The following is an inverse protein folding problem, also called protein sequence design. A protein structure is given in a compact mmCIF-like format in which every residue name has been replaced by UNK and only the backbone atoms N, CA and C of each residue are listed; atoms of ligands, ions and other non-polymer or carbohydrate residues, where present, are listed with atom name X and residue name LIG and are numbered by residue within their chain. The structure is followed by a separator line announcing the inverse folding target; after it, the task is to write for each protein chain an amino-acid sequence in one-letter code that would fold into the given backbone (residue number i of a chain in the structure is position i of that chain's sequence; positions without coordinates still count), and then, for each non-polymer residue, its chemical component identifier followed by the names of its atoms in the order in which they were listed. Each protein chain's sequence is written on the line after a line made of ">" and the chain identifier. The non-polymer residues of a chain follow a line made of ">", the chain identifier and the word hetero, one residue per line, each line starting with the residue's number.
data_IF_475152304966
#
_entry.id   IF_475152304966
#
_cell.length_a   1.000
_cell.length_b   1.000
_cell.length_c   1.000
_cell.angle_alpha   90.00
_cell.angle_beta   90.00
_cell.angle_gamma   90.00
#
_symmetry.space_group_name_H-M   'P 1'
#
loop_
_entity.id
_entity.type
_entity.pdbx_description
1 polymer ?
#
# COMPACT_ATOMS: atom_id res chain seq x y z
N UNK A 1 14.81 6.88 18.64
CA UNK A 1 14.33 7.04 17.00
C UNK A 1 14.40 5.88 16.28
N UNK A 2 15.21 4.69 16.44
CA UNK A 2 14.76 3.39 15.55
C UNK A 2 13.33 2.95 16.79
N UNK A 3 13.72 2.92 18.14
CA UNK A 3 13.20 2.10 19.12
C UNK A 3 11.41 3.19 18.94
N UNK A 4 11.21 4.07 18.73
CA UNK A 4 9.98 5.00 18.47
C UNK A 4 9.13 4.25 17.10
N UNK A 5 9.99 4.11 16.40
CA UNK A 5 9.20 3.88 15.07
C UNK A 5 8.75 2.13 15.20
N UNK A 6 9.75 1.23 15.70
CA UNK A 6 9.46 -0.26 16.56
C UNK A 6 8.48 -0.21 17.50
N UNK A 7 8.20 0.88 17.90
CA UNK A 7 7.04 0.94 19.21
C UNK A 7 5.87 1.04 18.39
N UNK A 8 5.77 1.56 17.15
CA UNK A 8 4.56 1.70 16.34
C UNK A 8 3.95 3.35 16.18
N UNK A 9 5.15 4.30 16.48
CA UNK A 9 5.25 5.94 16.74
C UNK A 9 5.24 6.14 14.85
N UNK A 10 4.54 6.83 14.41
CA UNK A 10 5.41 7.17 13.18
C UNK A 10 6.00 8.54 13.32
N UNK A 11 6.91 8.53 12.49
CA UNK A 11 7.87 9.44 11.99
C UNK A 11 7.71 10.54 11.07
N UNK A 12 8.21 12.13 11.11
CA UNK A 12 8.26 12.45 9.86
C UNK A 12 9.41 13.40 9.76
N UNK A 13 9.53 13.09 8.80
CA UNK A 13 11.32 13.53 8.24
C UNK A 13 10.92 15.01 7.26
N UNK A 14 12.09 15.86 8.07
CA UNK A 14 12.38 17.16 7.35
C UNK A 14 13.59 17.43 7.24
N UNK A 15 13.07 18.57 6.18
CA UNK A 15 14.32 19.36 5.33
C UNK A 15 13.76 20.80 5.48
N UNK A 16 15.03 21.19 6.03
CA UNK A 16 14.50 23.17 6.37
C UNK A 16 13.34 23.29 6.79
N UNK A 17 13.07 22.65 7.82
CA UNK A 17 11.76 22.65 8.52
C UNK A 17 10.56 22.23 7.42
N UNK A 18 10.80 21.92 6.54
CA UNK A 18 9.39 21.18 5.57
C UNK A 18 9.49 19.90 5.58
N UNK A 19 8.12 19.45 6.21
CA UNK A 19 8.44 17.91 5.91
C UNK A 19 8.59 17.24 4.47
N UNK A 20 8.94 16.53 4.62
CA UNK A 20 9.29 15.98 3.14
C UNK A 20 8.77 14.31 3.41
N UNK A 21 8.88 13.35 4.06
CA UNK A 21 8.38 12.14 3.95
C UNK A 21 7.68 12.02 6.00
N UNK A 22 6.73 10.79 5.49
CA UNK A 22 6.67 10.23 6.72
C UNK A 22 7.13 8.66 6.87
N UNK A 23 7.68 8.22 7.91
CA UNK A 23 8.59 6.95 8.13
C UNK A 23 7.20 6.30 8.98
N UNK A 24 6.60 5.57 8.79
CA UNK A 24 5.61 4.62 9.09
C UNK A 24 5.68 3.09 9.71
N UNK A 25 5.53 2.65 10.47
CA UNK A 25 5.86 1.18 11.61
C UNK A 25 6.30 0.39 10.29
N UNK A 26 6.60 -0.88 9.85
CA UNK A 26 6.22 -1.74 8.90
C UNK A 26 5.30 -2.51 9.53
N UNK A 27 4.27 -2.90 9.28
CA UNK A 27 3.14 -4.08 9.30
C UNK A 27 3.38 -5.02 8.59
N UNK A 28 3.91 -6.29 9.47
CA UNK A 28 3.85 -7.54 9.01
C UNK A 28 2.53 -8.41 9.02
N UNK A 29 1.71 -7.87 9.96
CA UNK A 29 0.09 -8.42 9.50
C UNK A 29 -0.81 -6.91 8.94
N UNK A 30 -0.94 -6.60 7.72
CA UNK A 30 -1.68 -6.14 7.37
C UNK A 30 -2.33 -7.24 6.95
N UNK A 31 -3.98 -6.89 8.21
CA UNK A 31 -5.04 -8.03 7.69
C UNK A 31 -5.31 -7.57 6.44
N UNK A 32 -5.02 -8.46 5.41
CA UNK A 32 -5.87 -7.74 4.39
C UNK A 32 -7.29 -7.86 3.94
N UNK A 33 -8.17 -8.57 5.16
CA UNK A 33 -9.35 -8.72 5.74
C UNK A 33 -9.77 -7.54 5.96
N UNK A 34 -10.64 -6.16 4.76
CA UNK A 34 -11.68 -5.35 5.36
C UNK A 34 -13.23 -6.04 5.16
N UNK A 35 -14.34 -5.41 5.93
CA UNK A 35 -15.35 -5.10 6.00
C UNK A 35 -16.19 -5.65 4.51
N UNK A 36 -16.95 -6.29 4.04
CA UNK A 36 -17.42 -5.98 2.55
C UNK A 36 -17.60 -5.28 2.33
N UNK A 37 -18.71 -3.90 3.19
CA UNK A 37 -18.74 -2.51 2.89
C UNK A 37 -17.54 -2.00 3.11
N UNK A 38 -16.36 -2.17 3.27
CA UNK A 38 -15.39 -1.12 3.21
C UNK A 38 -14.67 -1.65 1.84
N UNK A 39 -14.45 -3.03 1.39
CA UNK A 39 -14.50 -2.79 0.24
C UNK A 39 -15.09 -2.81 -0.85
N UNK A 40 -16.76 -2.19 -1.01
CA UNK A 40 -17.23 -1.98 -1.46
C UNK A 40 -17.20 -0.13 -1.95
N UNK A 41 -17.02 0.31 -0.43
CA UNK A 41 -16.67 1.74 -0.35
C UNK A 41 -15.22 2.26 -1.56
N UNK A 42 -14.21 1.18 -1.41
CA UNK A 42 -12.99 1.47 -2.25
C UNK A 42 -12.90 1.46 -3.37
N UNK A 43 -13.64 0.44 -3.68
CA UNK A 43 -14.14 0.27 -5.23
C UNK A 43 -14.54 1.48 -5.95
N UNK A 44 -15.67 1.74 -5.35
CA UNK A 44 -16.16 3.11 -5.66
C UNK A 44 -15.77 4.42 -5.91
N UNK A 45 -14.68 4.13 -4.86
CA UNK A 45 -14.45 5.60 -4.53
C UNK A 45 -12.92 5.94 -5.56
N UNK A 46 -12.52 4.76 -5.61
CA UNK A 46 -10.81 4.69 -5.80
C UNK A 46 -10.94 3.37 -7.07
N UNK A 47 -12.18 3.18 -8.55
CA UNK A 47 -12.25 2.44 -9.33
C UNK A 47 -10.25 2.31 -9.80
N UNK A 48 -9.77 0.97 -10.31
CA UNK A 48 -8.83 1.03 -11.52
C UNK A 48 -9.72 1.79 -12.28
N UNK A 49 -8.79 2.29 -13.50
CA UNK A 49 -9.10 2.82 -15.20
C UNK A 49 -9.28 1.36 -16.11
N UNK A 50 -10.81 1.57 -16.79
CA UNK A 50 -11.14 0.48 -17.51
C UNK A 50 -10.36 0.08 -18.30
N UNK A 51 -9.11 0.60 -18.47
CA UNK A 51 -8.07 0.04 -19.39
C UNK A 51 -6.94 -1.14 -18.80
N UNK A 52 -6.88 -0.51 -17.96
CA UNK A 52 -6.08 -1.79 -16.71
C UNK A 52 -5.92 -3.55 -16.90
N UNK A 53 -7.37 -3.54 -17.53
CA UNK A 53 -7.28 -4.78 -17.90
C UNK A 53 -6.74 -5.57 -19.06
N UNK A 54 -6.41 -4.34 -20.27
CA UNK A 54 -5.64 -4.44 -21.30
C UNK A 54 -3.95 -4.84 -21.32
N UNK A 55 -3.95 -4.07 -20.16
CA UNK A 55 -2.63 -3.06 -20.13
C UNK A 55 -1.77 -4.19 -19.24
N UNK A 56 -2.72 -5.18 -18.20
CA UNK A 56 -2.55 -6.48 -17.67
C UNK A 56 -2.34 -7.91 -18.09
N UNK A 57 -2.88 -7.74 -19.80
CA UNK A 57 -3.16 -9.06 -19.90
C UNK A 57 -1.95 -10.10 -20.47
N UNK A 58 -1.16 -8.83 -21.19
CA UNK A 58 0.30 -9.92 -21.47
C UNK A 58 0.86 -10.95 -19.75
N UNK A 59 0.91 -10.12 -19.01
CA UNK A 59 0.83 -10.75 -17.23
C UNK A 59 0.16 -11.56 -17.04
N UNK A 60 -0.85 -11.51 -17.19
CA UNK A 60 -1.89 -12.69 -16.42
C UNK A 60 -1.31 -14.08 -16.86
N UNK A 61 -1.12 -14.35 -17.64
CA UNK A 61 -0.96 -15.69 -18.31
C UNK A 61 0.41 -16.10 -18.06
N UNK A 62 1.23 -14.84 -16.99
CA UNK A 62 2.87 -15.60 -17.48
C UNK A 62 3.10 -16.25 -16.17
N UNK A 63 3.64 -17.72 -16.16
CA UNK A 63 4.24 -18.43 -14.87
C UNK A 63 5.25 -17.67 -14.44
N UNK A 64 5.25 -17.71 -12.86
CA UNK A 64 6.41 -17.43 -12.68
C UNK A 64 7.35 -18.35 -12.33
N UNK A 65 8.33 -18.09 -12.48
CA UNK A 65 9.96 -18.97 -12.64
C UNK A 65 10.15 -19.48 -11.36
N UNK A 66 10.13 -19.79 -10.61
CA UNK A 66 11.14 -20.56 -9.44
C UNK A 66 12.46 -20.73 -9.54
N UNK A 67 13.52 -20.05 -8.96
CA UNK A 67 14.96 -20.18 -9.01
C UNK A 67 14.81 -20.71 -7.53
#
# INVERSE_FOLDING_TARGET
>A
MIEDIENGVPLTLTVNKRPVADIIPHQLTRSPWVASSELRRIVAQTPADPGLLDDIAGVREELVEDD
#
